data_IF_938549482138
#
_entry.id   IF_938549482138
#
_cell.length_a   1.000
_cell.length_b   1.000
_cell.length_c   1.000
_cell.angle_alpha   90.00
_cell.angle_beta   90.00
_cell.angle_gamma   90.00
#
_symmetry.space_group_name_H-M   'P 1'
#
loop_
_entity.id
_entity.type
_entity.pdbx_description
1 polymer ?
#
# COMPACT_ATOMS: atom_id res chain seq x y z
N UNK A 1 -13.63 1.22 19.18
CA UNK A 1 -13.28 0.80 17.62
C UNK A 1 -14.18 2.26 17.20
N UNK A 2 -13.61 2.94 16.37
CA UNK A 2 -13.99 4.11 15.30
C UNK A 2 -15.03 3.70 14.82
N UNK A 3 -15.88 4.46 14.48
CA UNK A 3 -17.71 3.92 13.39
C UNK A 3 -16.82 3.61 12.53
N UNK A 4 -15.67 3.84 11.80
CA UNK A 4 -15.31 3.42 10.27
C UNK A 4 -15.09 2.28 9.58
N UNK A 5 -15.99 1.60 10.51
CA UNK A 5 -16.57 0.25 10.31
C UNK A 5 -17.56 0.11 9.48
N UNK A 6 -18.38 0.93 9.72
CA UNK A 6 -19.54 0.71 9.01
C UNK A 6 -19.37 0.66 7.06
N UNK A 7 -18.79 1.68 7.24
CA UNK A 7 -18.57 1.09 6.12
C UNK A 7 -17.48 0.57 5.20
N UNK A 8 -16.58 0.03 5.69
CA UNK A 8 -15.79 -0.55 5.52
C UNK A 8 -15.60 -2.23 5.32
N UNK A 9 -16.94 -2.62 6.71
CA UNK A 9 -16.83 -3.45 7.71
C UNK A 9 -17.48 -5.06 7.03
N UNK A 10 -17.82 -5.09 5.68
CA UNK A 10 -17.93 -5.82 5.07
C UNK A 10 -16.98 -6.38 4.56
N UNK A 11 -16.20 -5.45 3.89
CA UNK A 11 -15.07 -5.96 3.57
C UNK A 11 -13.56 -6.42 4.17
N UNK A 12 -13.85 -5.71 5.22
CA UNK A 12 -13.13 -6.24 6.62
C UNK A 12 -13.55 -7.55 7.05
N UNK A 13 -14.65 -7.90 6.68
CA UNK A 13 -15.14 -9.38 7.34
C UNK A 13 -14.60 -10.22 6.12
N UNK A 14 -15.49 -9.75 4.99
CA UNK A 14 -14.58 -10.78 3.76
C UNK A 14 -12.97 -11.09 3.96
N UNK A 15 -12.38 -10.10 4.42
CA UNK A 15 -10.65 -10.24 4.78
C UNK A 15 -10.49 -11.54 5.38
N UNK A 16 -11.39 -11.18 6.68
CA UNK A 16 -11.38 -11.83 8.46
C UNK A 16 -11.80 -13.11 8.23
N UNK A 17 -12.60 -13.44 7.04
CA UNK A 17 -13.13 -14.71 6.41
C UNK A 17 -12.09 -15.55 6.09
N UNK A 18 -11.58 -14.92 4.90
CA UNK A 18 -10.01 -15.51 3.90
C UNK A 18 -9.00 -16.02 5.23
N UNK A 19 -8.73 -15.30 6.12
CA UNK A 19 -7.92 -15.58 6.93
C UNK A 19 -8.48 -16.76 7.63
N UNK A 20 -9.48 -16.46 8.40
CA UNK A 20 -9.84 -17.52 9.39
C UNK A 20 -10.10 -18.97 8.71
N UNK A 21 -10.42 -19.21 7.16
CA UNK A 21 -10.41 -20.20 6.39
C UNK A 21 -9.33 -20.76 5.81
N UNK A 22 -7.39 -20.00 6.29
CA UNK A 22 -6.63 -20.44 5.62
C UNK A 22 -6.00 -20.81 7.04
N UNK A 23 -5.92 -20.55 8.40
CA UNK A 23 -6.30 -20.73 9.76
C UNK A 23 -6.72 -21.98 9.94
N UNK A 24 -8.32 -22.22 9.32
CA UNK A 24 -9.01 -23.74 9.95
C UNK A 24 -8.15 -24.33 9.01
N UNK A 25 -7.54 -24.26 7.44
CA UNK A 25 -7.16 -25.26 6.77
C UNK A 25 -5.58 -25.86 7.55
N UNK A 26 -4.92 -24.86 7.78
CA UNK A 26 -3.51 -25.04 8.56
C UNK A 26 -3.92 -25.82 10.18
N UNK A 27 -4.73 -25.68 10.54
CA UNK A 27 -5.09 -26.09 12.05
C UNK A 27 -5.44 -27.59 11.86
N UNK A 28 -6.90 -28.20 10.60
CA UNK A 28 -7.54 -29.49 10.65
C UNK A 28 -7.01 -30.02 9.86
N UNK A 29 -6.36 -30.84 9.74
CA UNK A 29 -5.77 -32.21 9.23
C UNK A 29 -6.58 -32.90 8.58
N UNK A 30 -7.68 -33.32 9.14
CA UNK A 30 -8.95 -33.97 8.67
C UNK A 30 -9.65 -33.35 7.24
N UNK A 31 -9.47 -31.41 7.15
CA UNK A 31 -10.05 -30.62 6.22
C UNK A 31 -8.97 -30.44 5.72
N UNK A 32 -7.70 -31.35 5.56
CA UNK A 32 -6.22 -30.75 4.57
C UNK A 32 -6.35 -32.77 3.82
N UNK A 33 -6.42 -33.84 4.33
CA UNK A 33 -6.59 -34.75 4.09
C UNK A 33 -8.05 -34.79 3.17
N UNK A 34 -9.10 -34.20 3.43
CA UNK A 34 -10.19 -34.52 2.63
C UNK A 34 -10.10 -33.52 1.24
N UNK A 35 -9.41 -32.27 1.41
CA UNK A 35 -9.00 -31.32 0.58
C UNK A 35 -8.42 -31.76 -0.53
N UNK A 36 -7.34 -33.04 0.08
CA UNK A 36 -6.14 -33.25 -1.42
C UNK A 36 -7.01 -34.94 -2.05
N UNK A 37 -8.00 -35.00 -1.33
CA UNK A 37 -8.95 -36.65 -1.67
C UNK A 37 -9.84 -36.04 -2.73
N UNK A 38 -10.35 -34.73 -2.91
CA UNK A 38 -11.27 -33.90 -3.98
C UNK A 38 -10.42 -33.46 -4.99
N UNK A 39 -9.30 -32.93 -4.77
CA UNK A 39 -8.11 -32.59 -5.73
C UNK A 39 -7.89 -33.48 -6.46
N UNK A 40 -8.05 -34.05 -7.58
CA UNK A 40 -7.84 -34.84 -8.22
C UNK A 40 -6.34 -34.61 -9.14
N UNK A 41 -5.83 -33.38 -8.82
CA UNK A 41 -4.12 -33.43 -9.11
C UNK A 41 -3.95 -32.09 -8.38
N UNK A 42 -2.04 -32.43 -8.06
CA UNK A 42 -1.73 -31.23 -7.47
C UNK A 42 -2.00 -30.16 -8.59
N UNK A 43 -2.56 -28.98 -8.65
CA UNK A 43 -3.53 -28.27 -8.99
C UNK A 43 -3.42 -26.67 -7.68
N UNK A 44 -3.52 -25.68 -8.27
CA UNK A 44 -3.68 -24.16 -7.97
C UNK A 44 -5.59 -24.37 -7.62
N UNK A 45 -5.92 -24.57 -6.68
CA UNK A 45 -7.41 -24.32 -6.41
C UNK A 45 -8.00 -23.03 -5.72
N UNK A 46 -9.26 -22.87 -6.01
CA UNK A 46 -10.10 -21.83 -5.39
C UNK A 46 -10.90 -22.66 -4.13
N UNK A 47 -10.95 -21.89 -3.07
CA UNK A 47 -11.86 -22.14 -2.23
C UNK A 47 -13.10 -21.07 -2.37
N UNK A 48 -13.83 -20.84 -3.51
CA UNK A 48 -14.62 -20.08 -2.94
C UNK A 48 -16.05 -20.33 -2.48
N UNK A 49 -16.69 -19.53 -1.45
CA UNK A 49 -17.64 -19.43 -0.77
C UNK A 49 -18.31 -18.17 -1.31
N UNK A 50 -19.97 -18.02 -0.61
CA UNK A 50 -20.81 -16.82 -1.16
C UNK A 50 -19.76 -15.51 -0.28
N UNK A 51 -19.34 -15.17 0.39
CA UNK A 51 -18.61 -14.34 1.55
C UNK A 51 -17.08 -14.69 1.42
N UNK A 52 -16.48 -15.47 0.74
CA UNK A 52 -14.90 -15.68 0.46
C UNK A 52 -14.75 -16.43 -0.32
N UNK A 53 -13.54 -16.01 -1.21
CA UNK A 53 -12.46 -16.50 -2.06
C UNK A 53 -11.14 -17.12 -1.48
N UNK A 54 -10.52 -17.91 -1.33
CA UNK A 54 -9.32 -18.52 -0.73
C UNK A 54 -8.58 -19.31 -1.70
N UNK A 55 -7.23 -18.86 -2.30
CA UNK A 55 -6.41 -19.54 -3.23
C UNK A 55 -5.84 -20.50 -2.53
N UNK A 56 -5.36 -21.78 -2.91
CA UNK A 56 -5.28 -22.89 -2.11
C UNK A 56 -4.30 -23.89 -3.01
N UNK A 57 -3.45 -23.92 -2.76
CA UNK A 57 -2.57 -25.22 -3.23
C UNK A 57 -1.88 -26.19 -2.53
N UNK A 58 -2.42 -27.63 -3.23
CA UNK A 58 -2.26 -28.65 -3.00
C UNK A 58 -0.83 -29.82 -3.09
N UNK A 59 0.35 -29.19 -2.54
CA UNK A 59 1.07 -30.16 -3.02
C UNK A 59 0.76 -31.55 -2.15
N UNK A 60 1.17 -32.64 -2.79
CA UNK A 60 0.85 -34.08 -2.78
C UNK A 60 0.94 -34.51 -0.84
N UNK A 61 1.34 -33.90 -0.11
CA UNK A 61 0.82 -33.97 1.44
C UNK A 61 0.77 -32.53 2.24
N UNK A 62 1.16 -31.36 1.57
CA UNK A 62 0.88 -30.58 1.93
C UNK A 62 0.03 -29.34 1.14
N UNK A 63 -0.90 -28.90 2.38
CA UNK A 63 -1.71 -27.48 1.96
C UNK A 63 -0.72 -26.31 1.82
N UNK A 64 -0.22 -25.98 0.67
CA UNK A 64 0.64 -25.04 0.76
C UNK A 64 -1.09 -23.68 0.44
N UNK A 65 -0.39 -22.58 0.65
CA UNK A 65 -1.43 -21.08 0.20
C UNK A 65 -0.80 -20.80 -0.71
N UNK A 66 -1.67 -20.73 -1.79
CA UNK A 66 -1.08 -20.58 -3.37
C UNK A 66 -0.40 -20.02 -3.61
N UNK A 67 0.80 -20.24 -4.56
CA UNK A 67 1.69 -18.84 -4.96
C UNK A 67 1.14 -18.00 -5.88
N UNK A 68 1.23 -16.82 -6.32
CA UNK A 68 0.36 -16.21 -6.91
C UNK A 68 -0.09 -16.39 -8.74
N UNK A 69 0.95 -17.25 -8.92
CA UNK A 69 0.52 -18.22 -10.26
C UNK A 69 -0.67 -18.72 -10.46
N UNK A 70 -1.16 -19.46 -9.05
CA UNK A 70 -2.11 -20.24 -9.05
C UNK A 70 -3.78 -19.19 -9.33
N UNK A 71 -3.36 -17.97 -8.62
CA UNK A 71 -4.72 -17.56 -9.34
C UNK A 71 -4.91 -17.04 -10.19
N UNK A 72 -4.11 -17.08 -11.56
CA UNK A 72 -4.40 -16.25 -13.14
C UNK A 72 -4.43 -18.00 -13.90
N UNK A 73 -4.80 -19.30 -12.97
CA UNK A 73 -5.47 -20.11 -13.94
C UNK A 73 -6.82 -19.56 -13.85
N UNK A 74 -8.28 -20.32 -14.40
CA UNK A 74 -9.19 -20.48 -14.20
C UNK A 74 -9.08 -21.69 -12.85
N UNK A 75 -8.88 -20.87 -11.75
CA UNK A 75 -9.76 -22.04 -10.81
C UNK A 75 -10.39 -23.04 -10.89
N UNK A 76 -10.24 -24.01 -11.08
CA UNK A 76 -11.30 -24.93 -11.26
C UNK A 76 -11.85 -25.12 -9.78
N UNK A 77 -13.68 -24.12 -9.90
CA UNK A 77 -14.27 -24.47 -9.00
C UNK A 77 -14.79 -25.56 -8.31
N UNK A 78 -13.95 -26.70 -7.62
CA UNK A 78 -14.44 -27.33 -7.46
C UNK A 78 -16.07 -27.11 -6.60
N UNK A 79 -16.83 -27.55 -7.24
CA UNK A 79 -18.24 -27.21 -6.41
C UNK A 79 -18.15 -27.63 -4.92
N UNK A 80 -18.05 -27.25 -3.90
CA UNK A 80 -17.99 -27.93 -2.69
C UNK A 80 -19.35 -27.68 -1.62
N UNK A 81 -20.04 -27.17 -2.99
CA UNK A 81 -21.81 -27.33 -2.58
C UNK A 81 -22.23 -28.75 -2.38
N UNK A 82 -21.25 -29.61 -3.57
CA UNK A 82 -21.76 -31.05 -3.36
C UNK A 82 -21.29 -31.93 -2.43
N UNK A 83 -20.51 -31.58 -1.72
CA UNK A 83 -19.74 -31.93 -0.30
C UNK A 83 -20.29 -31.31 1.28
N UNK A 84 -21.49 -31.51 1.08
CA UNK A 84 -22.20 -31.27 2.45
C UNK A 84 -21.13 -31.42 3.79
N UNK A 85 -21.01 -32.41 4.19
CA UNK A 85 -19.84 -32.95 5.38
C UNK A 85 -18.64 -32.22 5.30
N UNK A 86 -17.83 -31.87 4.35
CA UNK A 86 -16.75 -30.91 4.25
C UNK A 86 -17.30 -29.62 4.48
N UNK A 87 -18.49 -28.84 3.76
CA UNK A 87 -18.66 -28.08 3.91
C UNK A 87 -18.96 -27.42 5.21
N UNK A 88 -19.84 -28.43 5.90
CA UNK A 88 -20.54 -28.05 7.36
C UNK A 88 -18.90 -27.99 8.36
N UNK A 89 -17.87 -28.80 8.28
CA UNK A 89 -16.87 -28.44 9.07
C UNK A 89 -15.95 -27.38 8.57
N UNK A 90 -15.36 -27.37 7.43
CA UNK A 90 -14.84 -25.77 7.17
C UNK A 90 -15.97 -24.77 8.49
N UNK A 91 -16.91 -24.71 7.57
CA UNK A 91 -17.95 -23.54 8.40
C UNK A 91 -17.74 -23.65 9.46
N UNK A 92 -17.73 -24.94 10.45
CA UNK A 92 -17.12 -25.11 12.34
C UNK A 92 -16.04 -24.68 12.30
N UNK A 93 -15.00 -25.22 11.37
CA UNK A 93 -13.50 -24.43 12.08
C UNK A 93 -13.27 -23.07 11.24
N UNK A 94 -13.57 -22.80 10.51
CA UNK A 94 -13.64 -21.06 10.74
C UNK A 94 -14.40 -20.20 11.49
N UNK A 95 -15.75 -21.19 11.55
CA UNK A 95 -15.80 -20.20 13.63
C UNK A 95 -15.30 -20.15 14.54
N UNK A 96 -14.66 -20.88 14.45
CA UNK A 96 -13.64 -21.48 15.41
C UNK A 96 -12.01 -20.14 15.58
N UNK A 97 -11.45 -20.40 14.30
CA UNK A 97 -10.60 -19.69 13.64
C UNK A 97 -10.72 -18.54 13.51
N UNK A 98 -12.01 -17.77 13.63
CA UNK A 98 -12.61 -16.42 13.13
C UNK A 98 -11.77 -15.18 14.56
N UNK A 99 -12.11 -15.56 15.44
CA UNK A 99 -11.53 -14.48 16.55
C UNK A 99 -9.71 -14.30 16.54
N UNK A 100 -8.84 -15.39 15.87
CA UNK A 100 -7.34 -15.61 15.91
C UNK A 100 -7.09 -14.49 14.51
N UNK A 101 -8.30 -15.17 13.50
CA UNK A 101 -7.81 -13.96 12.17
C UNK A 101 -8.52 -12.19 12.59
N UNK A 102 -9.26 -12.28 13.40
CA UNK A 102 -9.79 -10.69 13.96
C UNK A 102 -8.06 -10.33 15.03
N UNK A 103 -7.72 -10.99 15.36
CA UNK A 103 -6.82 -10.74 16.34
C UNK A 103 -5.00 -10.00 15.55
N UNK A 104 -5.40 -11.32 14.31
CA UNK A 104 -4.24 -11.02 13.52
C UNK A 104 -4.59 -9.44 12.86
N UNK A 105 -5.39 -9.56 12.16
CA UNK A 105 -5.79 -8.31 11.43
C UNK A 105 -6.35 -6.79 12.44
N UNK A 106 -6.83 -7.40 13.88
CA UNK A 106 -6.96 -5.83 14.49
C UNK A 106 -5.90 -4.62 14.81
N UNK A 107 -4.17 -4.94 14.22
CA UNK A 107 -3.23 -3.87 14.57
C UNK A 107 -3.37 -3.08 13.29
N UNK A 108 -4.33 -3.56 12.17
CA UNK A 108 -4.03 -2.91 10.83
C UNK A 108 -4.85 -1.95 10.41
N UNK A 109 -5.97 -2.67 11.20
CA UNK A 109 -7.19 -1.59 11.33
C UNK A 109 -7.73 -1.09 12.40
N UNK A 110 -6.49 -0.40 13.39
CA UNK A 110 -6.82 0.32 14.07
C UNK A 110 -6.58 1.56 14.36
N UNK A 111 -7.19 2.81 14.19
CA UNK A 111 -7.23 3.90 14.16
C UNK A 111 -5.40 4.54 14.92
N UNK A 112 -5.10 3.97 16.13
CA UNK A 112 -4.22 4.58 17.07
C UNK A 112 -3.21 3.60 17.11
N UNK A 113 -2.96 2.79 16.12
CA UNK A 113 -1.56 2.35 16.40
C UNK A 113 -1.68 1.95 14.66
N UNK A 114 -0.38 1.59 15.09
CA UNK A 114 0.62 0.57 13.29
C UNK A 114 1.21 -0.83 14.15
N UNK A 115 0.89 -1.83 13.19
CA UNK A 115 1.59 -3.04 13.62
C UNK A 115 2.68 -3.02 14.10
N UNK A 116 3.96 -3.75 14.85
CA UNK A 116 4.83 -3.93 15.23
C UNK A 116 5.53 -4.83 14.08
N UNK A 117 6.74 -5.00 13.59
CA UNK A 117 7.21 -6.05 12.79
C UNK A 117 7.12 -7.50 12.97
N UNK A 118 6.76 -7.90 13.99
CA UNK A 118 6.51 -9.29 14.75
C UNK A 118 4.93 -9.18 14.34
N UNK A 119 3.94 -8.15 14.07
CA UNK A 119 2.37 -8.59 14.03
C UNK A 119 2.63 -8.39 12.44
N UNK A 120 3.24 -7.75 11.79
CA UNK A 120 3.54 -7.62 10.14
C UNK A 120 3.53 -9.09 9.84
N UNK A 121 4.79 -9.75 10.28
CA UNK A 121 5.53 -10.97 9.93
C UNK A 121 4.56 -12.31 9.67
N UNK A 122 3.97 -11.86 11.29
CA UNK A 122 2.99 -12.80 11.14
C UNK A 122 1.70 -13.24 10.46
N UNK A 123 1.48 -11.48 10.19
CA UNK A 123 0.02 -11.46 9.00
C UNK A 123 1.20 -11.83 7.37
N UNK A 124 2.21 -11.69 7.17
CA UNK A 124 2.53 -11.39 5.82
C UNK A 124 2.49 -12.74 4.84
N UNK A 125 2.69 -13.94 6.37
CA UNK A 125 2.73 -15.71 5.61
C UNK A 125 1.60 -15.82 4.93
N UNK A 126 0.15 -14.98 5.15
CA UNK A 126 -0.95 -15.07 5.04
C UNK A 126 -1.34 -14.15 3.99
N UNK A 127 -0.78 -13.53 3.39
CA UNK A 127 -0.74 -12.36 2.37
C UNK A 127 -1.11 -12.79 1.45
N UNK A 128 -1.26 -13.91 0.53
CA UNK A 128 -1.33 -14.33 -0.23
C UNK A 128 -2.89 -14.96 -0.58
N UNK A 129 -3.32 -15.32 0.68
CA UNK A 129 -4.79 -15.85 0.55
C UNK A 129 -5.90 -14.65 0.91
N UNK A 130 -5.43 -13.59 1.10
CA UNK A 130 -5.77 -12.56 1.26
C UNK A 130 -5.72 -11.51 0.21
N UNK A 131 -4.99 -11.82 -0.80
CA UNK A 131 -4.56 -10.80 -1.84
C UNK A 131 -5.98 -9.92 -2.52
N UNK A 132 -7.12 -10.97 -2.83
CA UNK A 132 -8.34 -10.55 -3.36
C UNK A 132 -9.44 -9.78 -2.77
N UNK A 133 -9.31 -10.01 -1.44
CA UNK A 133 -10.27 -9.39 -0.61
C UNK A 133 -9.28 -7.53 -0.20
N UNK A 134 -8.22 -8.10 -0.34
CA UNK A 134 -7.40 -6.86 0.50
C UNK A 134 -7.34 -5.59 -0.76
N UNK A 135 -7.41 -6.33 -2.43
CA UNK A 135 -7.06 -5.43 -3.33
C UNK A 135 -8.91 -4.31 -3.43
N UNK A 136 -9.85 -5.18 -2.65
CA UNK A 136 -11.46 -4.72 -3.47
C UNK A 136 -11.26 -3.75 -1.69
N UNK A 137 -10.97 -4.60 -0.95
CA UNK A 137 -10.65 -3.34 0.38
C UNK A 137 -10.37 -2.02 0.10
N UNK A 138 -9.00 -2.38 -0.61
CA UNK A 138 -8.64 -0.87 -0.78
C UNK A 138 -8.96 -0.35 -1.59
N UNK A 139 -9.62 -0.63 -2.99
CA UNK A 139 -10.49 0.26 -3.66
C UNK A 139 -11.59 0.66 -2.84
N UNK A 140 -12.49 0.26 -1.55
CA UNK A 140 -13.29 1.14 -1.07
C UNK A 140 -12.72 1.78 -0.27
N UNK A 141 -11.54 2.20 0.45
CA UNK A 141 -10.96 2.68 0.89
C UNK A 141 -10.30 4.19 0.65
N UNK A 142 -9.51 3.88 -0.79
CA UNK A 142 -9.65 5.10 -2.20
C UNK A 142 -10.82 5.83 -2.15
N UNK A 143 -11.99 5.19 -2.26
CA UNK A 143 -13.07 5.97 -2.15
C UNK A 143 -13.68 6.90 -1.35
N UNK A 144 -13.85 6.21 -0.26
CA UNK A 144 -14.03 6.32 0.99
C UNK A 144 -13.10 7.63 1.50
N UNK A 145 -11.67 7.36 1.58
CA UNK A 145 -10.88 8.58 1.49
C UNK A 145 -10.94 9.83 0.92
N UNK A 146 -11.51 9.37 -0.17
CA UNK A 146 -12.03 10.63 -1.33
C UNK A 146 -13.34 11.47 -0.77
N UNK A 147 -14.38 10.40 -0.02
CA UNK A 147 -15.36 11.31 0.27
C UNK A 147 -15.18 11.80 2.07
N UNK A 148 -14.01 11.68 2.61
CA UNK A 148 -14.11 12.05 3.80
C UNK A 148 -13.06 13.26 3.83
N UNK A 149 -11.99 13.22 3.04
CA UNK A 149 -11.07 14.93 2.53
C UNK A 149 -12.05 15.60 3.04
N UNK A 150 -13.05 16.02 2.33
CA UNK A 150 -13.67 17.71 2.84
C UNK A 150 -14.64 17.71 4.02
N UNK A 151 -15.05 16.41 4.15
CA UNK A 151 -14.95 16.51 6.06
C UNK A 151 -14.43 17.23 6.95
N UNK A 152 -12.52 16.28 6.89
CA UNK A 152 -11.80 16.35 7.18
C UNK A 152 -11.09 18.14 7.29
N UNK A 153 -11.00 18.69 5.96
CA UNK A 153 -10.94 20.12 5.89
C UNK A 153 -11.93 21.18 6.65
N UNK A 154 -13.30 20.39 6.69
CA UNK A 154 -14.53 21.94 7.40
C UNK A 154 -13.81 21.37 8.69
N UNK A 155 -14.02 20.12 8.99
CA UNK A 155 -13.39 19.63 10.80
C UNK A 155 -12.90 20.54 11.37
N UNK A 156 -11.46 21.21 10.64
CA UNK A 156 -10.16 21.78 11.04
C UNK A 156 -10.77 23.19 10.96
N UNK A 157 -10.99 24.17 9.74
CA UNK A 157 -11.57 25.08 9.67
C UNK A 157 -12.64 25.89 10.31
N UNK A 158 -13.85 25.32 10.87
CA UNK A 158 -14.61 25.27 11.99
C UNK A 158 -14.99 24.99 13.27
N UNK A 159 -14.38 23.53 13.31
CA UNK A 159 -14.66 23.01 14.88
C UNK A 159 -13.60 22.57 15.88
N UNK A 160 -12.32 22.71 14.75
CA UNK A 160 -11.22 22.47 15.56
C UNK A 160 -10.79 21.03 16.04
N UNK A 161 -9.64 20.41 16.18
CA UNK A 161 -9.57 18.90 16.44
C UNK A 161 -10.35 17.88 17.16
N UNK A 162 -11.28 17.19 16.58
CA UNK A 162 -11.52 16.26 17.13
C UNK A 162 -11.20 15.00 17.70
N UNK A 163 -11.04 14.13 18.64
CA UNK A 163 -10.16 12.98 18.96
C UNK A 163 -11.34 11.51 17.79
N UNK A 164 -12.27 12.00 17.50
CA UNK A 164 -13.48 11.44 16.69
C UNK A 164 -13.70 11.44 15.26
N UNK A 165 -13.07 13.16 15.11
CA UNK A 165 -13.55 13.51 14.08
C UNK A 165 -12.97 12.93 12.42
N UNK A 166 -13.38 13.94 11.58
CA UNK A 166 -13.55 13.48 10.33
C UNK A 166 -12.14 13.56 9.64
N UNK A 167 -10.81 14.10 10.73
CA UNK A 167 -9.61 13.80 9.98
C UNK A 167 -8.96 13.05 10.85
N UNK A 168 -9.27 12.69 11.70
CA UNK A 168 -8.66 11.27 12.56
C UNK A 168 -9.09 9.86 11.90
N UNK A 169 -10.46 10.27 10.72
CA UNK A 169 -11.39 9.32 10.29
C UNK A 169 -10.80 8.81 8.72
N UNK A 170 -10.19 10.30 7.88
CA UNK A 170 -9.94 10.01 6.89
C UNK A 170 -7.98 9.67 7.38
N UNK A 171 -6.82 9.98 8.26
CA UNK A 171 -5.67 9.47 8.92
C UNK A 171 -5.96 8.32 8.34
N UNK A 172 -6.81 7.24 9.41
CA UNK A 172 -7.14 6.04 9.97
C UNK A 172 -7.46 5.28 7.93
N UNK A 173 -7.85 5.68 7.41
CA UNK A 173 -8.16 5.33 6.24
C UNK A 173 -6.95 4.85 5.53
N UNK A 174 -6.10 6.10 5.40
CA UNK A 174 -5.21 5.98 4.52
C UNK A 174 -3.98 5.20 5.18
N UNK A 175 -4.06 5.13 6.44
CA UNK A 175 -2.95 4.17 7.27
C UNK A 175 -3.26 2.88 7.25
N UNK A 176 -4.66 2.37 6.89
CA UNK A 176 -5.17 1.28 6.53
C UNK A 176 -5.08 0.64 5.52
N UNK A 177 -4.43 1.72 4.17
CA UNK A 177 -4.73 1.54 2.58
C UNK A 177 -3.51 0.91 2.33
N UNK A 178 -2.33 1.80 3.15
CA UNK A 178 -0.66 2.26 3.24
C UNK A 178 -0.28 0.66 3.69
N UNK A 179 -0.77 -0.04 4.74
CA UNK A 179 -0.80 -1.73 5.62
C UNK A 179 -1.09 -2.33 4.73
N UNK A 180 -2.58 -2.38 3.92
CA UNK A 180 -2.85 -3.32 2.78
C UNK A 180 -1.54 -3.67 1.41
N UNK A 181 -1.60 -2.27 1.47
CA UNK A 181 -0.14 -1.95 0.23
C UNK A 181 1.50 -2.46 0.70
N UNK A 182 1.64 -2.57 1.56
CA UNK A 182 2.92 -3.10 2.10
C UNK A 182 2.47 -4.38 2.13
N UNK A 183 1.35 -5.15 2.42
CA UNK A 183 1.05 -6.70 2.58
C UNK A 183 1.12 -7.23 1.41
N UNK A 184 0.46 -6.78 0.14
CA UNK A 184 0.51 -7.15 -0.85
C UNK A 184 2.27 -7.06 -1.52
N UNK A 185 3.07 -6.04 -1.34
CA UNK A 185 4.00 -5.81 -2.14
C UNK A 185 5.13 -6.70 -1.61
N UNK A 186 4.29 -7.12 0.13
CA UNK A 186 5.46 -8.23 0.32
C UNK A 186 5.56 -9.67 -0.01
N UNK A 187 4.62 -10.19 -0.62
CA UNK A 187 3.72 -11.35 -1.73
C UNK A 187 4.86 -11.28 -3.12
N UNK A 188 4.54 -10.10 -3.79
CA UNK A 188 4.99 -9.70 -5.07
C UNK A 188 6.57 -9.85 -5.12
N UNK A 189 7.59 -10.37 -4.47
CA UNK A 189 8.39 -10.44 -4.72
C UNK A 189 9.23 -12.01 -5.02
N UNK A 190 8.04 -13.11 -4.59
CA UNK A 190 8.36 -14.18 -5.53
C UNK A 190 8.08 -14.28 -6.71
N UNK A 191 8.43 -14.07 -8.04
CA UNK A 191 7.81 -14.36 -9.17
C UNK A 191 6.42 -15.24 -9.21
N UNK A 192 5.52 -14.05 -10.23
CA UNK A 192 4.96 -13.82 -10.92
C UNK A 192 3.32 -13.13 -11.02
N UNK A 193 4.51 -11.39 -11.21
CA UNK A 193 3.65 -10.41 -11.59
C UNK A 193 2.95 -10.63 -12.78
N UNK A 194 1.08 -10.38 -12.62
CA UNK A 194 0.63 -10.59 -13.57
C UNK A 194 -1.00 -10.61 -12.65
N UNK A 195 -1.64 -9.95 -11.94
CA UNK A 195 -2.34 -8.89 -12.32
C UNK A 195 -2.47 -7.73 -11.29
N UNK A 196 -2.26 -6.99 -11.60
CA UNK A 196 -3.06 -5.37 -11.68
C UNK A 196 -4.41 -6.14 -11.90
N UNK A 197 -5.94 -6.09 -11.28
CA UNK A 197 -7.24 -6.03 -12.07
C UNK A 197 -7.10 -5.10 -13.49
N UNK A 198 -7.17 -5.21 -14.18
CA UNK A 198 -7.34 -4.32 -15.47
C UNK A 198 -8.61 -3.39 -15.74
N UNK A 199 -9.00 -3.17 -14.20
CA UNK A 199 -10.03 -2.43 -13.57
C UNK A 199 -9.21 -1.69 -12.66
N UNK A 200 -7.87 -0.85 -13.01
CA UNK A 200 -7.63 0.38 -12.64
C UNK A 200 -7.79 1.06 -13.94
N UNK A 201 -8.78 1.78 -14.14
CA UNK A 201 -8.75 2.61 -15.16
C UNK A 201 -8.15 4.02 -14.73
N UNK A 202 -6.21 3.98 -15.16
CA UNK A 202 -5.63 4.72 -15.10
C UNK A 202 -6.12 5.93 -16.08
N UNK A 203 -7.12 6.55 -16.24
CA UNK A 203 -7.53 7.78 -16.81
C UNK A 203 -7.36 9.39 -16.42
N UNK A 204 -7.42 9.62 -15.44
CA UNK A 204 -7.06 10.35 -15.11
C UNK A 204 -5.79 10.90 -13.43
N UNK A 205 -6.21 9.50 -12.73
CA UNK A 205 -4.60 9.79 -11.71
C UNK A 205 -3.87 8.45 -11.87
N UNK A 206 -2.33 8.60 -11.43
CA UNK A 206 -1.83 7.09 -10.88
C UNK A 206 -2.09 6.80 -10.13
N UNK A 207 -1.75 5.45 -9.68
CA UNK A 207 -2.62 4.85 -8.45
C UNK A 207 -2.27 5.12 -6.87
N UNK A 208 -0.60 5.39 -7.13
CA UNK A 208 -0.20 6.27 -5.99
C UNK A 208 -0.44 7.35 -5.14
N UNK A 209 -0.89 8.29 -6.44
CA UNK A 209 -1.44 9.37 -6.03
C UNK A 209 -2.39 9.59 -4.53
N UNK A 210 -2.98 8.85 -4.20
CA UNK A 210 -4.00 8.69 -2.97
C UNK A 210 -2.87 8.87 -1.79
N UNK A 211 -1.93 8.01 -1.56
CA UNK A 211 -0.80 8.14 -0.45
C UNK A 211 -0.10 9.28 -0.24
N UNK A 212 0.60 9.53 -1.67
CA UNK A 212 1.08 10.56 -1.58
C UNK A 212 0.86 12.16 -1.70
N UNK A 213 -0.31 12.04 -2.42
CA UNK A 213 -0.82 13.28 -2.32
C UNK A 213 -0.81 14.44 -0.87
N UNK A 214 -0.89 13.28 0.53
CA UNK A 214 -1.07 13.66 2.07
C UNK A 214 0.56 14.11 2.49
N UNK A 215 1.25 14.30 1.37
CA UNK A 215 2.67 14.54 1.80
C UNK A 215 3.27 14.17 2.59
N UNK A 216 3.37 12.68 3.19
CA UNK A 216 4.13 11.93 4.42
C UNK A 216 4.59 11.11 4.26
N UNK A 217 6.08 10.99 4.66
CA UNK A 217 7.15 9.91 3.95
C UNK A 217 6.55 8.98 4.28
N UNK A 218 5.86 8.18 5.18
CA UNK A 218 5.58 7.10 5.52
C UNK A 218 4.70 6.70 4.46
N UNK A 219 3.61 7.36 4.44
CA UNK A 219 2.62 6.90 2.90
C UNK A 219 3.49 7.17 1.65
N UNK A 220 3.97 7.72 1.47
CA UNK A 220 4.85 7.66 0.14
C UNK A 220 5.74 6.40 -0.25
N UNK A 221 6.37 6.27 1.28
CA UNK A 221 6.82 4.87 1.35
C UNK A 221 6.42 3.45 0.59
N UNK A 222 5.17 3.66 1.18
CA UNK A 222 4.06 2.63 0.33
C UNK A 222 3.71 2.60 -0.52
N UNK A 223 3.72 4.33 -1.11
CA UNK A 223 3.04 4.26 -2.39
C UNK A 223 4.62 4.10 -3.55
N UNK A 224 5.59 4.09 -3.22
CA UNK A 224 6.57 3.69 -4.13
C UNK A 224 6.84 2.00 -4.05
N UNK A 225 6.77 0.95 -2.53
CA UNK A 225 6.61 -0.07 -2.69
C UNK A 225 5.02 -0.75 -3.42
N UNK A 226 4.03 0.38 -3.71
CA UNK A 226 3.33 -0.21 -4.62
C UNK A 226 3.78 0.19 -5.49
N UNK A 227 4.04 0.84 -6.37
CA UNK A 227 4.46 1.03 -8.30
C UNK A 227 5.12 -0.12 -8.01
N UNK A 228 6.72 -0.12 -7.42
CA UNK A 228 7.24 -1.00 -7.32
C UNK A 228 7.27 -2.35 -7.68
N UNK A 229 6.06 -2.61 -6.84
CA UNK A 229 5.31 -4.46 -6.92
C UNK A 229 4.98 -4.62 -8.26
N UNK A 230 4.15 -2.97 -8.96
CA UNK A 230 3.21 -3.35 -10.00
C UNK A 230 3.93 -3.74 -11.30
N UNK A 231 4.91 -3.05 -11.20
CA UNK A 231 6.34 -3.15 -12.00
C UNK A 231 5.92 -2.77 -13.34
N UNK A 232 6.74 -3.05 -14.58
CA UNK A 232 7.04 -2.12 -15.96
C UNK A 232 5.33 -1.64 -16.46
N UNK A 233 4.71 -2.60 -16.35
CA UNK A 233 3.08 -2.55 -17.04
C UNK A 233 2.40 -1.59 -16.50
N UNK A 234 3.19 -1.04 -15.77
CA UNK A 234 2.14 0.66 -15.20
C UNK A 234 3.18 1.83 -16.18
N UNK A 235 4.21 2.12 -16.23
CA UNK A 235 4.74 2.65 -16.88
C UNK A 235 4.51 3.96 -17.73
N UNK A 236 3.84 3.26 -18.90
CA UNK A 236 2.80 3.66 -19.89
C UNK A 236 1.62 4.85 -19.55
N UNK A 237 0.49 4.11 -18.17
CA UNK A 237 0.14 5.02 -16.92
C UNK A 237 0.44 6.04 -16.47
N UNK A 238 1.70 5.58 -15.37
CA UNK A 238 2.23 6.88 -15.36
C UNK A 238 2.85 8.03 -16.21
N UNK A 239 3.23 7.79 -17.39
CA UNK A 239 3.77 8.38 -18.31
C UNK A 239 2.82 9.64 -18.87
N UNK A 240 1.28 9.13 -18.88
CA UNK A 240 0.38 9.60 -19.46
C UNK A 240 0.08 10.90 -18.26
N UNK A 241 -0.13 10.02 -17.30
CA UNK A 241 -0.93 11.09 -16.24
C UNK A 241 0.35 12.37 -15.72
N UNK A 242 1.81 11.93 -15.89
CA UNK A 242 2.71 12.97 -16.14
C UNK A 242 2.59 13.97 -17.30
N UNK A 243 1.87 13.54 -18.71
CA UNK A 243 2.04 14.52 -19.60
C UNK A 243 0.32 15.31 -19.45
N UNK A 244 -0.10 14.89 -18.27
CA UNK A 244 -1.85 15.42 -18.36
C UNK A 244 -1.69 16.26 -17.02
N UNK A 245 -0.71 16.05 -15.83
CA UNK A 245 -0.75 16.53 -14.58
C UNK A 245 -1.22 18.05 -14.64
N UNK A 246 -1.88 18.37 -13.50
CA UNK A 246 -2.37 19.65 -13.60
C UNK A 246 -1.98 20.35 -12.41
N UNK A 247 -1.34 19.18 -11.21
CA UNK A 247 -0.98 19.89 -10.27
C UNK A 247 0.40 19.86 -9.91
N UNK A 248 0.99 19.83 -9.10
CA UNK A 248 2.76 19.60 -8.82
C UNK A 248 2.54 18.31 -8.33
N UNK A 249 1.54 18.16 -7.37
CA UNK A 249 1.64 16.64 -6.91
C UNK A 249 1.80 15.42 -7.55
N UNK A 250 1.04 15.80 -8.96
CA UNK A 250 0.26 14.74 -9.81
C UNK A 250 2.01 14.83 -10.69
N UNK A 251 2.85 15.46 -10.72
CA UNK A 251 4.02 15.28 -11.32
C UNK A 251 5.12 15.04 -10.40
N UNK A 252 5.40 15.49 -8.94
CA UNK A 252 5.71 14.51 -8.20
C UNK A 252 5.75 12.53 -7.97
N UNK A 253 4.14 12.56 -7.62
CA UNK A 253 3.84 10.69 -7.65
C UNK A 253 4.04 10.65 -9.29
N UNK A 254 3.92 11.06 -10.39
CA UNK A 254 4.10 10.50 -11.62
C UNK A 254 5.92 10.13 -11.67
N UNK A 255 6.59 10.86 -11.65
CA UNK A 255 7.57 10.67 -11.26
C UNK A 255 8.42 9.88 -10.18
N UNK A 256 7.64 9.90 -9.21
CA UNK A 256 8.02 9.11 -8.32
C UNK A 256 7.73 7.83 -8.41
N UNK A 257 6.48 7.22 -8.92
CA UNK A 257 6.42 6.02 -9.07
C UNK A 257 7.00 5.50 -10.31
N UNK A 258 7.41 6.10 -11.25
CA UNK A 258 8.56 5.87 -12.13
C UNK A 258 9.91 6.11 -11.86
N UNK A 259 10.28 6.02 -11.20
CA UNK A 259 11.76 5.96 -10.31
C UNK A 259 11.06 4.84 -9.70
N UNK A 260 10.42 4.77 -8.88
CA UNK A 260 10.46 3.14 -7.84
C UNK A 260 9.93 2.21 -9.16
N UNK A 261 9.45 1.84 -10.27
CA UNK A 261 9.62 1.06 -11.04
C UNK A 261 11.14 0.68 -11.55
N UNK A 262 11.58 1.89 -12.10
CA UNK A 262 12.90 1.52 -12.38
C UNK A 262 14.02 1.05 -11.85
N UNK A 263 13.89 1.72 -10.31
CA UNK A 263 14.43 1.50 -9.42
C UNK A 263 14.51 -0.54 -9.12
N UNK A 264 13.39 -1.27 -8.89
CA UNK A 264 12.59 -2.37 -8.80
C UNK A 264 12.92 -3.51 -10.27
N UNK A 265 13.31 -2.87 -11.35
CA UNK A 265 13.34 -3.14 -12.77
C UNK A 265 13.51 -3.00 -14.01
N UNK A 266 15.34 -2.66 -13.73
CA UNK A 266 16.45 -2.47 -14.19
C UNK A 266 16.61 -2.11 -15.54
N UNK A 267 16.13 -2.91 -15.96
CA UNK A 267 15.89 -2.75 -17.52
C UNK A 267 15.06 -2.09 -18.18
N UNK A 268 14.04 -1.31 -17.40
CA UNK A 268 13.30 -0.02 -17.50
C UNK A 268 14.03 0.77 -17.19
N UNK A 269 15.16 1.14 -16.48
CA UNK A 269 15.57 2.55 -16.17
C UNK A 269 16.00 3.74 -17.69
N UNK A 270 16.86 3.15 -18.38
CA UNK A 270 17.18 3.61 -19.34
C UNK A 270 16.40 4.41 -20.04
N UNK A 271 15.47 3.33 -20.37
CA UNK A 271 13.85 4.32 -21.40
C UNK A 271 13.25 5.03 -21.22
N UNK A 272 12.83 4.75 -19.22
CA UNK A 272 12.32 5.70 -18.42
C UNK A 272 13.03 7.39 -18.22
N UNK A 273 14.43 7.11 -17.93
CA UNK A 273 15.53 8.33 -17.75
C UNK A 273 15.17 8.73 -19.45
N UNK A 274 15.43 8.02 -20.75
CA UNK A 274 15.43 8.82 -21.84
C UNK A 274 14.09 9.64 -21.94
N UNK A 275 12.96 8.75 -21.81
CA UNK A 275 11.47 9.63 -22.30
C UNK A 275 11.71 11.03 -21.24
N UNK A 276 12.22 10.74 -19.75
CA UNK A 276 11.92 11.81 -18.91
C UNK A 276 12.63 13.36 -19.59
N UNK A 277 14.03 12.57 -20.01
CA UNK A 277 15.05 13.80 -20.59
C UNK A 277 14.20 14.40 -21.72
N UNK A 278 13.58 13.53 -22.35
CA UNK A 278 12.87 14.39 -23.62
C UNK A 278 11.96 14.93 -23.15
N UNK A 279 11.19 15.05 -22.34
CA UNK A 279 9.43 15.28 -21.82
C UNK A 279 9.69 16.45 -20.98
N UNK A 280 10.75 16.47 -20.29
CA UNK A 280 10.40 17.06 -19.07
C UNK A 280 10.95 18.95 -19.30
N UNK A 281 11.26 19.33 -20.39
CA UNK A 281 11.42 20.75 -20.36
C UNK A 281 10.22 20.99 -20.93
N UNK A 282 9.69 20.62 -22.09
CA UNK A 282 7.98 20.99 -22.37
C UNK A 282 7.49 21.22 -20.95
N UNK A 283 7.09 20.06 -20.35
CA UNK A 283 6.65 19.68 -19.06
C UNK A 283 6.64 20.88 -18.01
N UNK A 284 7.96 21.22 -17.53
CA UNK A 284 8.30 22.57 -16.86
C UNK A 284 7.95 23.75 -17.22
N UNK A 285 8.35 24.02 -18.73
CA UNK A 285 7.45 25.12 -19.20
C UNK A 285 6.32 25.38 -19.05
N UNK A 286 5.27 24.15 -19.77
CA UNK A 286 3.96 24.12 -19.20
C UNK A 286 3.21 24.71 -18.13
N UNK A 287 3.92 24.74 -16.59
CA UNK A 287 3.80 25.21 -15.17
C UNK A 287 4.66 26.28 -14.87
N UNK A 288 4.17 27.51 -15.55
CA UNK A 288 5.49 28.83 -15.30
C UNK A 288 5.01 28.83 -13.90
N UNK A 289 4.21 28.70 -13.18
CA UNK A 289 4.22 29.36 -11.68
C UNK A 289 4.79 28.03 -10.79
N UNK A 290 4.99 27.25 -11.21
CA UNK A 290 5.56 26.42 -10.32
C UNK A 290 6.83 25.32 -11.12
N UNK A 291 7.22 26.45 -11.39
CA UNK A 291 8.29 25.86 -12.53
C UNK A 291 9.55 25.08 -11.74
N UNK A 292 9.24 25.86 -10.86
CA UNK A 292 10.83 25.68 -9.57
C UNK A 292 10.75 23.88 -9.10
N UNK A 293 8.92 23.93 -8.35
CA UNK A 293 9.13 23.30 -8.14
C UNK A 293 8.67 21.51 -8.80
N UNK A 294 8.65 21.41 -10.06
CA UNK A 294 8.02 20.85 -11.17
C UNK A 294 9.92 20.29 -11.45
N UNK A 295 10.74 21.39 -11.69
CA UNK A 295 11.82 21.12 -12.13
C UNK A 295 12.99 20.76 -10.82
N UNK A 296 12.34 20.88 -9.85
CA UNK A 296 13.37 20.17 -8.38
C UNK A 296 12.49 18.61 -8.95
N UNK A 297 11.87 18.49 -8.92
CA UNK A 297 10.73 17.47 -8.97
C UNK A 297 11.88 16.03 -10.49
N UNK A 298 11.48 16.86 -11.73
CA UNK A 298 12.74 15.87 -12.62
C UNK A 298 14.22 16.05 -12.31
N UNK A 299 14.58 16.95 -11.63
CA UNK A 299 16.05 17.27 -11.47
C UNK A 299 16.27 15.63 -10.42
N UNK A 300 15.39 15.48 -9.68
CA UNK A 300 15.40 14.50 -8.22
C UNK A 300 15.20 13.41 -9.56
N UNK A 301 14.38 12.96 -9.91
CA UNK A 301 13.90 11.81 -10.63
C UNK A 301 15.36 11.43 -11.47
N UNK A 302 15.88 12.05 -12.34
CA UNK A 302 16.83 11.74 -12.98
C UNK A 302 18.04 11.69 -13.00
N UNK A 303 18.22 12.38 -10.92
CA UNK A 303 19.83 11.96 -10.64
C UNK A 303 19.78 11.07 -10.33
N UNK A 304 18.41 10.22 -9.55
CA UNK A 304 18.15 8.97 -9.32
C UNK A 304 18.19 7.91 -10.18
N UNK A 305 17.97 7.85 -11.41
CA UNK A 305 17.73 7.10 -12.38
C UNK A 305 19.33 6.99 -13.25
N UNK A 306 20.12 8.43 -13.37
CA UNK A 306 21.14 8.11 -13.39
C UNK A 306 22.29 7.51 -12.78
N UNK A 307 22.09 8.02 -11.90
CA UNK A 307 23.13 7.24 -10.67
C UNK A 307 22.35 6.32 -9.07
N UNK A 308 21.83 5.62 -9.88
CA UNK A 308 20.89 4.96 -8.51
C UNK A 308 21.73 4.70 -7.15
N UNK A 309 23.20 4.44 -6.92
CA UNK A 309 24.21 3.79 -6.07
C UNK A 309 24.78 5.10 -5.73
N UNK A 310 24.55 6.33 -5.89
CA UNK A 310 25.21 7.23 -5.38
C UNK A 310 24.59 7.46 -3.95
N UNK A 311 25.64 7.88 -3.01
CA UNK A 311 25.04 7.73 -1.15
C UNK A 311 23.97 8.54 -1.48
N UNK A 312 23.19 7.94 -0.92
CA UNK A 312 22.00 8.36 -0.59
C UNK A 312 22.49 10.05 0.15
N UNK A 313 21.79 11.23 0.23
CA UNK A 313 21.94 12.18 1.18
C UNK A 313 22.11 11.74 2.45
N UNK A 314 23.22 12.12 3.56
CA UNK A 314 23.67 11.90 4.96
C UNK A 314 22.78 13.02 5.59
N UNK A 315 22.54 13.87 5.10
CA UNK A 315 21.17 15.01 5.72
C UNK A 315 20.21 14.18 5.74
N UNK A 316 19.14 13.72 4.43
CA UNK A 316 17.95 13.16 4.23
C UNK A 316 17.70 12.48 5.08
N UNK A 317 18.94 11.31 5.54
CA UNK A 317 18.77 10.18 6.28
C UNK A 317 18.41 10.68 8.04
N UNK A 318 19.83 11.52 8.23
CA UNK A 318 19.84 12.06 9.30
C UNK A 318 18.33 12.54 9.88
N UNK A 319 17.70 13.66 8.59
CA UNK A 319 16.35 13.65 9.08
C UNK A 319 15.43 13.35 9.26
N UNK A 320 15.41 12.02 8.69
CA UNK A 320 14.04 10.65 8.23
C UNK A 320 14.85 10.07 9.83
N UNK A 321 15.08 9.85 10.45
CA UNK A 321 16.27 9.30 11.62
C UNK A 321 16.22 7.87 11.37
N UNK A 322 15.79 7.12 10.31
CA UNK A 322 15.76 6.08 10.08
C UNK A 322 16.98 5.55 9.34
N UNK A 323 17.04 4.52 9.93
CA UNK A 323 18.52 3.03 9.17
C UNK A 323 17.58 2.15 9.08
N UNK A 324 17.87 1.91 7.44
CA UNK A 324 17.41 0.68 7.21
C UNK A 324 17.79 -0.46 7.59
N UNK A 325 18.22 -1.17 9.05
CA UNK A 325 18.46 -2.37 9.41
C UNK A 325 17.91 -3.10 10.52
N UNK A 326 17.95 -4.30 10.62
CA UNK A 326 17.07 -4.58 11.27
C UNK A 326 17.02 -4.45 13.00
N UNK A 327 18.27 -3.84 13.41
CA UNK A 327 18.93 -3.53 15.07
C UNK A 327 17.54 -2.13 14.91
N UNK A 328 17.54 -1.07 14.25
CA UNK A 328 16.46 0.30 14.08
C UNK A 328 15.16 -0.07 14.45
N UNK A 329 14.81 0.90 14.42
CA UNK A 329 13.57 1.28 14.74
C UNK A 329 12.48 1.33 13.74
N UNK A 330 12.44 1.44 12.69
CA UNK A 330 11.61 1.05 11.79
C UNK A 330 11.28 2.46 11.00
N UNK A 331 10.54 2.52 9.72
CA UNK A 331 10.32 3.39 9.24
C UNK A 331 9.47 4.50 9.42
N UNK A 332 7.93 3.33 9.70
CA UNK A 332 7.14 4.33 11.22
C UNK A 332 7.53 4.46 12.79
N UNK A 333 8.01 5.88 12.39
CA UNK A 333 8.93 6.41 13.41
C UNK A 333 8.27 7.76 12.94
N UNK A 334 7.67 8.78 14.51
CA UNK A 334 7.50 9.68 14.70
C UNK A 334 7.76 10.93 13.12
N UNK A 335 9.17 11.03 12.96
CA UNK A 335 9.41 11.74 12.38
C UNK A 335 8.99 11.12 11.07
N UNK A 336 8.55 10.39 10.16
CA UNK A 336 9.01 10.11 8.63
C UNK A 336 6.75 10.56 8.73
N UNK A 337 5.91 10.32 10.00
CA UNK A 337 4.99 10.86 9.56
C UNK A 337 4.66 12.26 9.39
N UNK A 338 5.66 13.04 9.84
CA UNK A 338 5.81 14.54 9.78
C UNK A 338 7.09 15.18 8.55
N UNK A 339 7.70 14.38 8.43
CA UNK A 339 8.44 15.36 7.11
C UNK A 339 7.12 15.00 5.73
N UNK A 340 8.09 16.22 4.98
CA UNK A 340 7.36 16.11 3.23
C UNK A 340 8.00 14.99 2.80
N UNK A 341 7.50 14.25 1.95
CA UNK A 341 8.99 13.95 0.59
C UNK A 341 8.95 14.46 -0.90
N UNK A 342 8.46 15.85 -0.62
CA UNK A 342 8.18 16.72 -1.33
C UNK A 342 9.38 17.87 -0.96
N UNK A 343 9.45 18.17 0.06
CA UNK A 343 10.75 19.05 0.37
C UNK A 343 11.60 19.02 -0.16
N UNK A 344 12.46 20.70 -0.35
CA UNK A 344 13.74 20.12 -1.36
C UNK A 344 14.40 20.90 -0.44
N UNK A 345 15.60 19.93 -0.47
CA UNK A 345 17.13 20.09 0.69
C UNK A 345 17.81 21.14 -0.02
N UNK A 346 18.69 21.14 0.96
CA UNK A 346 19.94 22.19 0.69
C UNK A 346 20.60 21.75 -1.02
N UNK A 347 20.54 20.60 -1.24
CA UNK A 347 21.12 20.23 -2.79
C UNK A 347 20.17 20.37 -3.84
N UNK A 348 18.97 21.10 -3.46
CA UNK A 348 18.06 21.47 -4.84
C UNK A 348 17.36 19.83 -5.39
N UNK A 349 17.21 18.25 -4.18
CA UNK A 349 16.88 17.77 -4.81
C UNK A 349 15.43 17.32 -3.39
N UNK A 350 14.16 16.70 -3.74
CA UNK A 350 13.24 16.38 -3.14
C UNK A 350 13.37 15.35 -2.01
N UNK A 351 13.24 15.19 -0.98
CA UNK A 351 13.49 14.27 0.23
C UNK A 351 13.15 13.36 -0.65
N UNK A 352 11.91 13.06 -0.39
CA UNK A 352 11.42 11.66 -0.80
C UNK A 352 12.23 10.49 -2.05
N UNK A 353 12.63 11.56 -3.11
CA UNK A 353 13.45 10.83 -4.08
C UNK A 353 14.44 10.50 -3.46
N UNK A 354 15.23 11.26 -2.72
CA UNK A 354 16.42 11.29 -1.84
C UNK A 354 16.66 10.17 -1.09
N UNK A 355 15.23 9.64 -0.17
CA UNK A 355 15.54 8.39 0.37
C UNK A 355 15.11 7.31 -0.50
N UNK A 356 14.93 7.40 -1.46
CA UNK A 356 13.98 6.04 -2.37
C UNK A 356 14.37 4.90 -2.42
N UNK A 357 15.86 4.97 -2.55
CA UNK A 357 16.61 4.21 -3.05
C UNK A 357 17.13 2.68 -1.52
N UNK A 358 17.14 3.37 -0.36
CA UNK A 358 16.83 3.27 0.81
C UNK A 358 15.60 2.29 1.36
N UNK A 359 14.84 3.14 1.32
CA UNK A 359 13.23 2.71 1.34
C UNK A 359 12.92 1.84 0.37
N UNK A 360 13.10 1.49 -1.07
CA UNK A 360 12.88 0.26 -1.79
C UNK A 360 13.95 -0.82 -1.56
N UNK A 361 15.19 -0.65 -1.30
CA UNK A 361 16.25 -2.01 -0.86
C UNK A 361 15.93 -2.42 0.49
N UNK A 362 15.19 -1.76 1.81
CA UNK A 362 14.99 -2.58 2.92
C UNK A 362 14.38 -3.78 2.61
N UNK A 363 14.15 -4.29 3.67
CA UNK A 363 13.42 -5.38 3.90
C UNK A 363 11.70 -4.27 4.10
N UNK A 364 10.43 -5.02 3.48
CA UNK A 364 9.17 -3.82 3.89
C UNK A 364 8.72 -4.42 5.21
N UNK A 365 9.31 -4.90 5.94
CA UNK A 365 9.05 -5.15 7.75
C UNK A 365 9.66 -4.10 7.72
N UNK A 366 11.15 -3.52 7.80
CA UNK A 366 11.79 -2.63 8.20
C UNK A 366 10.54 -1.26 8.37
N UNK A 367 9.38 -1.26 7.37
CA UNK A 367 8.59 -0.02 7.77
C UNK A 367 7.99 -0.04 8.61
N UNK A 368 7.81 -0.98 9.61
CA UNK A 368 7.44 -1.25 10.76
C UNK A 368 7.65 -1.39 12.08
N UNK A 369 7.50 -0.49 13.14
CA UNK A 369 8.52 -0.25 14.29
C UNK A 369 8.54 -2.12 14.80
N UNK A 370 10.13 -2.13 15.50
CA UNK A 370 10.32 -3.00 15.86
C UNK A 370 9.41 -3.53 17.18
N UNK A 371 9.13 -3.06 17.46
CA UNK A 371 8.25 -3.34 19.45
C UNK A 371 6.64 -2.30 19.95
N UNK A 372 5.68 -3.35 19.93
CA UNK A 372 4.90 -2.89 20.42
C UNK A 372 4.74 -1.53 21.22
N UNK A 373 5.56 -1.70 22.43
CA UNK A 373 6.10 -0.42 23.03
C UNK A 373 6.11 0.77 22.58
N UNK A 374 6.80 0.70 21.31
CA UNK A 374 6.83 2.28 21.05
C UNK A 374 5.98 2.46 19.84
N UNK A 375 5.28 1.47 19.60
CA UNK A 375 3.64 2.32 18.81
C UNK A 375 3.44 3.12 19.66
N UNK A 376 2.54 3.25 20.48
CA UNK A 376 1.70 3.94 20.96
C UNK A 376 2.14 5.48 21.10
N UNK A 377 3.45 5.79 20.50
CA UNK A 377 3.82 7.42 20.31
C UNK A 377 4.01 7.86 18.99
N UNK A 378 3.64 6.75 18.05
CA UNK A 378 4.29 6.95 16.33
C UNK A 378 3.04 7.76 15.37
N UNK A 379 1.70 7.38 16.04
CA UNK A 379 0.81 8.62 15.26
C UNK A 379 0.55 9.52 16.21
N UNK A 380 0.64 10.60 15.33
CA UNK A 380 0.37 11.85 15.57
C UNK A 380 -0.44 12.04 16.26
N UNK A 381 -1.07 12.80 17.46
CA UNK A 381 -2.02 13.34 17.88
C UNK A 381 -3.11 13.98 17.19
N UNK A 382 -4.55 14.09 17.22
CA UNK A 382 -5.56 14.54 16.57
C UNK A 382 -5.27 15.98 16.20
N UNK A 383 -5.02 17.02 16.83
CA UNK A 383 -4.23 18.40 16.61
C UNK A 383 -3.13 18.57 15.49
N UNK A 384 -2.37 17.36 15.55
CA UNK A 384 -1.22 17.49 15.11
C UNK A 384 -1.55 16.91 13.33
N UNK A 385 -2.15 15.74 13.41
CA UNK A 385 -3.07 15.08 11.73
C UNK A 385 -3.34 15.84 11.56
N UNK A 386 -4.66 17.04 11.63
CA UNK A 386 -5.26 18.02 11.41
C UNK A 386 -4.27 19.18 10.48
N UNK A 387 -2.90 19.23 11.10
CA UNK A 387 -2.01 20.59 10.45
C UNK A 387 -1.45 19.49 9.61
N UNK A 388 -0.76 17.98 9.77
CA UNK A 388 -0.19 17.60 8.64
C UNK A 388 -0.49 17.71 7.24
N UNK A 389 -2.12 16.91 7.63
CA UNK A 389 -3.23 17.19 6.38
C UNK A 389 -2.86 18.39 5.36
N UNK A 390 -3.43 19.11 6.77
CA UNK A 390 -3.63 20.74 5.75
C UNK A 390 -2.36 21.22 5.10
N UNK A 391 -1.46 20.76 5.05
CA UNK A 391 0.11 20.93 4.50
C UNK A 391 -0.10 20.33 3.04
N UNK A 392 -1.03 19.20 3.10
CA UNK A 392 -1.21 18.67 1.63
C UNK A 392 -2.42 19.32 0.98
N UNK A 393 -2.95 19.98 1.42
CA UNK A 393 -4.29 20.84 0.93
C UNK A 393 -4.33 22.06 0.87
N UNK A 394 -3.10 23.15 1.31
CA UNK A 394 -2.94 24.46 1.50
C UNK A 394 -2.94 25.14 0.11
N UNK A 395 -1.50 23.36 -1.07
CA UNK A 395 -1.73 24.01 -2.27
C UNK A 395 -2.95 24.34 -3.19
N UNK A 396 -3.54 23.18 -2.83
CA UNK A 396 -4.61 23.03 -3.50
C UNK A 396 -5.77 24.30 -3.90
N UNK A 397 -5.88 24.71 -2.21
CA UNK A 397 -6.53 25.72 -2.10
C UNK A 397 -6.23 26.90 -2.35
N UNK A 398 -4.95 27.51 -2.83
CA UNK A 398 -4.03 28.91 -3.21
C UNK A 398 -3.94 28.37 -4.88
N UNK A 399 -4.15 27.26 -5.49
CA UNK A 399 -4.69 27.33 -6.63
C UNK A 399 -5.68 27.50 -7.67
N UNK A 400 -6.58 27.92 -6.60
CA UNK A 400 -8.19 27.57 -7.42
C UNK A 400 -8.18 26.13 -8.18
N UNK A 401 -7.60 25.58 -7.93
CA UNK A 401 -7.76 23.90 -9.15
C UNK A 401 -8.49 22.93 -7.68
N UNK A 402 -9.94 22.72 -7.86
CA UNK A 402 -9.76 21.49 -6.86
C UNK A 402 -9.53 20.27 -7.63
N UNK A 403 -8.30 19.77 -7.05
CA UNK A 403 -7.69 18.44 -7.53
C UNK A 403 -8.51 17.69 -6.67
N UNK A 404 -9.55 16.81 -7.26
CA UNK A 404 -10.48 16.18 -6.86
C UNK A 404 -11.68 17.14 -6.47
#
# INVERSE_FOLDING_TARGET
MLDLTAGIKPKVDQLTNCLAAALALEQDSQLRAHLSTIARRPEALALSTKTMTVPVEIASERIELASEHATNAALDGIDFEANSAFKERLRAQIARTRRQAEQLLFPFFSHTSVPSRSEFDALCKWAPTMGIAANELGQQIVEMSDCWREPALNEWAHSGPSRYGAAVRYSALLRMQAHLVLLRSSVRASAGAATVPRSFPLTDHSPTLFLTRERVVWLAAAAARWAASLGTSLVEGYLRVLGSARHEIEVFDALFGLVSIALAHKESREDIARILEMKGAAIVEAAPTRSDYVAAAFRSALGILRRPHIRVDISSLTRLGWKADPSGDGLAYPEAFRLDPTEIGSQGHMLGFAVLPIILGADVRLHYPRSKARVSRLVPPPGELCTLIKRAWSSDLASGCSCF
#
